data_IF_102064187048
#
_entry.id   IF_102064187048
#
_cell.length_a   1.000
_cell.length_b   1.000
_cell.length_c   1.000
_cell.angle_alpha   90.00
_cell.angle_beta   90.00
_cell.angle_gamma   90.00
#
_symmetry.space_group_name_H-M   'P 1'
#
loop_
_entity.id
_entity.type
_entity.pdbx_description
1 polymer ?
#
# COMPACT_ATOMS: atom_id res chain seq x y z
N UNK A 1 -17.91 10.91 7.07
CA UNK A 1 -16.24 10.72 6.91
C UNK A 1 -15.78 10.21 7.89
N UNK A 2 -15.12 8.78 6.87
CA UNK A 2 -14.36 7.82 8.43
C UNK A 2 -12.95 8.15 8.67
N UNK A 3 -12.89 7.43 9.80
CA UNK A 3 -11.30 7.94 10.29
C UNK A 3 -10.80 6.64 10.72
N UNK A 4 -9.47 6.58 10.06
CA UNK A 4 -8.75 4.96 10.04
C UNK A 4 -7.44 5.49 11.33
N UNK A 5 -6.96 5.01 11.97
CA UNK A 5 -6.77 5.03 13.24
C UNK A 5 -5.02 4.05 13.38
N UNK A 6 -5.89 3.12 12.60
CA UNK A 6 -4.97 1.89 12.38
C UNK A 6 -5.05 0.77 11.22
N UNK A 7 -3.99 0.18 10.80
CA UNK A 7 -4.15 -0.66 9.50
C UNK A 7 -5.13 -1.84 10.05
N UNK A 8 -5.86 -2.71 9.62
CA UNK A 8 -6.49 -3.89 10.00
C UNK A 8 -5.16 -5.18 9.39
N UNK A 9 -5.09 -5.76 10.20
CA UNK A 9 -3.96 -7.56 9.94
C UNK A 9 -4.71 -7.97 8.48
N UNK A 10 -4.18 -8.54 8.49
CA UNK A 10 -4.29 -9.25 6.77
C UNK A 10 -6.14 -9.49 7.34
N UNK A 11 -6.69 -9.43 6.12
CA UNK A 11 -7.94 -9.71 5.53
C UNK A 11 -8.39 -10.73 5.14
N UNK A 12 -8.65 -11.68 5.35
CA UNK A 12 -9.07 -12.84 4.73
C UNK A 12 -10.14 -12.60 3.28
N UNK A 13 -9.72 -13.22 2.30
CA UNK A 13 -10.65 -12.83 1.32
C UNK A 13 -12.37 -12.97 1.63
N UNK A 14 -12.45 -14.58 2.11
CA UNK A 14 -14.19 -14.08 2.59
C UNK A 14 -14.82 -13.04 2.80
N UNK A 15 -13.98 -12.74 3.62
CA UNK A 15 -14.71 -11.26 4.31
C UNK A 15 -14.93 -10.04 3.36
N UNK A 16 -14.07 -10.24 2.43
CA UNK A 16 -14.09 -9.60 0.58
C UNK A 16 -15.06 -9.93 -0.03
N UNK A 17 -15.34 -10.72 -0.15
CA UNK A 17 -16.45 -11.26 -0.62
C UNK A 17 -18.14 -10.59 -0.92
N UNK A 18 -18.28 -10.41 -2.06
CA UNK A 18 -19.67 -9.83 -2.05
C UNK A 18 -19.61 -7.89 -1.74
N UNK A 19 -18.23 -7.27 -1.32
CA UNK A 19 -18.09 -5.83 -1.05
C UNK A 19 -17.76 -5.35 -2.37
N UNK A 20 -18.00 -4.32 -2.43
CA UNK A 20 -17.69 -3.11 -3.47
C UNK A 20 -16.15 -2.77 -2.90
N UNK A 21 -14.86 -2.69 -3.81
CA UNK A 21 -13.99 -2.59 -4.18
C UNK A 21 -13.81 -0.93 -4.09
N UNK A 22 -13.57 0.08 -3.46
CA UNK A 22 -12.87 1.42 -3.36
C UNK A 22 -11.86 1.55 -3.21
N UNK A 23 -11.56 2.50 -3.83
CA UNK A 23 -9.43 2.55 -4.29
C UNK A 23 -8.69 4.22 -3.37
N UNK A 24 -8.09 4.17 -2.97
CA UNK A 24 -7.54 5.11 -2.55
C UNK A 24 -6.22 5.42 -3.26
N UNK A 25 -5.50 6.28 -4.52
CA UNK A 25 -4.81 6.32 -4.96
C UNK A 25 -3.59 7.27 -4.54
N UNK A 26 -2.50 6.08 -4.34
CA UNK A 26 -1.22 7.74 -3.88
C UNK A 26 -0.20 7.18 -4.33
N UNK A 27 0.19 8.13 -4.31
CA UNK A 27 2.50 8.20 -4.78
C UNK A 27 3.07 7.33 -3.73
N UNK A 28 4.28 7.11 -3.93
CA UNK A 28 4.98 6.90 -2.79
C UNK A 28 5.53 7.50 -1.57
N UNK A 29 5.43 8.55 -1.77
CA UNK A 29 5.65 9.74 -0.67
C UNK A 29 4.17 10.03 0.22
N UNK A 30 3.27 10.21 -0.57
CA UNK A 30 1.94 9.89 -0.26
C UNK A 30 1.55 8.91 1.13
N UNK A 31 1.55 7.62 0.75
CA UNK A 31 1.65 6.49 1.60
C UNK A 31 2.38 6.98 2.89
N UNK A 32 2.99 7.42 3.04
CA UNK A 32 4.07 7.75 4.18
C UNK A 32 3.53 8.97 5.17
N UNK A 33 2.51 9.54 4.77
CA UNK A 33 1.28 10.39 5.42
C UNK A 33 0.66 9.74 6.58
N UNK A 34 0.98 9.71 7.66
CA UNK A 34 0.29 9.54 9.01
C UNK A 34 -0.77 9.89 9.11
N UNK A 35 -1.12 11.22 8.87
CA UNK A 35 -2.11 12.22 9.10
C UNK A 35 -2.79 13.15 7.88
N UNK A 36 -3.94 12.50 7.43
CA UNK A 36 -3.96 13.61 6.49
C UNK A 36 -5.72 13.18 5.88
N UNK A 37 -6.72 14.07 5.68
CA UNK A 37 -7.83 14.09 4.62
C UNK A 37 -7.65 13.72 3.41
N UNK A 38 -8.31 12.63 3.03
CA UNK A 38 -7.97 12.33 1.07
C UNK A 38 -9.83 11.88 1.01
N UNK A 39 -9.94 11.76 -0.33
CA UNK A 39 -11.21 11.21 -1.03
C UNK A 39 -10.68 10.28 -1.72
N UNK A 40 -11.63 8.65 -1.44
CA UNK A 40 -11.43 7.32 -2.27
C UNK A 40 -12.26 8.03 -3.91
N UNK A 41 -11.87 6.77 -4.60
CA UNK A 41 -12.22 6.85 -6.13
C UNK A 41 -13.47 7.43 -6.28
N UNK A 42 -14.20 6.10 -5.08
CA UNK A 42 -15.83 6.72 -5.11
C UNK A 42 -16.04 7.86 -4.54
N UNK A 43 -15.72 8.77 -4.68
CA UNK A 43 -15.31 10.28 -3.80
C UNK A 43 -15.98 10.47 -2.19
N UNK A 44 -15.90 9.01 -1.69
CA UNK A 44 -15.71 9.32 -0.07
C UNK A 44 -14.87 10.10 0.84
N UNK A 45 -15.35 11.11 1.86
CA UNK A 45 -14.15 11.47 2.36
C UNK A 45 -13.62 10.62 4.08
N UNK A 46 -12.58 10.40 3.70
CA UNK A 46 -11.66 9.43 4.26
C UNK A 46 -10.55 10.37 5.44
N UNK A 47 -9.88 10.22 6.64
CA UNK A 47 -9.35 11.13 7.47
C UNK A 47 -8.25 9.43 7.61
N UNK A 48 -7.21 9.71 7.40
CA UNK A 48 -5.81 9.21 8.22
C UNK A 48 -5.57 9.69 9.41
N UNK A 49 -5.55 9.28 10.28
CA UNK A 49 -4.80 9.48 11.69
C UNK A 49 -3.91 7.98 12.07
N UNK A 50 -3.29 7.57 11.54
CA UNK A 50 -2.17 6.76 11.73
C UNK A 50 -1.05 7.40 12.83
N UNK A 51 -0.26 6.02 13.35
CA UNK A 51 0.70 6.67 13.87
C UNK A 51 1.80 7.27 13.80
N UNK A 52 2.88 7.49 14.03
CA UNK A 52 4.11 8.21 12.87
C UNK A 52 4.62 7.25 12.69
N UNK A 53 5.75 7.07 11.15
CA UNK A 53 5.81 6.37 10.87
C UNK A 53 5.16 5.05 9.94
N UNK A 54 4.06 5.56 10.19
CA UNK A 54 3.50 4.10 8.98
C UNK A 54 3.22 4.05 7.86
N UNK A 55 3.54 3.12 7.34
CA UNK A 55 4.02 3.04 6.02
C UNK A 55 2.60 2.69 4.89
N UNK A 56 1.58 3.18 3.94
CA UNK A 56 0.70 2.16 3.80
C UNK A 56 1.05 1.34 2.31
N UNK A 57 1.14 -0.16 2.36
CA UNK A 57 1.38 -0.61 1.16
C UNK A 57 0.57 -0.40 0.03
N UNK A 58 1.06 -0.68 -1.29
CA UNK A 58 0.27 -0.93 -2.39
C UNK A 58 -0.49 -2.50 -2.09
N UNK A 59 -1.73 -2.05 -2.36
CA UNK A 59 -2.97 -3.59 -1.92
C UNK A 59 -3.12 -3.43 -0.70
N UNK A 60 -3.12 -2.94 0.30
CA UNK A 60 -3.44 -2.97 1.81
C UNK A 60 -4.70 -2.39 1.69
N UNK A 61 -5.44 -3.46 2.74
CA UNK A 61 -6.57 -2.93 3.02
C UNK A 61 -6.42 -2.17 4.11
N UNK A 62 -7.34 -1.03 4.75
CA UNK A 62 -7.33 0.07 5.51
C UNK A 62 -8.69 0.58 6.11
N UNK A 63 -9.75 0.03 5.07
CA UNK A 63 -11.45 -0.37 6.03
C UNK A 63 -11.62 -1.56 5.43
N UNK A 64 -12.75 -1.93 6.09
CA UNK A 64 -13.73 -3.06 5.76
C UNK A 64 -14.72 -2.52 6.28
N UNK A 65 -16.08 -2.29 5.83
CA UNK A 65 -16.99 -1.42 6.06
C UNK A 65 -18.46 -2.67 5.35
N UNK A 66 -19.49 -2.67 5.50
CA UNK A 66 -20.83 -3.87 5.50
C UNK A 66 -20.74 -4.07 4.32
N UNK A 67 -20.57 -3.01 3.16
CA UNK A 67 -21.01 -3.59 1.87
C UNK A 67 -19.39 -3.38 0.85
N UNK A 68 -18.31 -2.32 1.28
CA UNK A 68 -17.39 -2.56 0.79
C UNK A 68 -16.18 -2.45 1.61
N UNK A 69 -15.29 -2.26 0.51
CA UNK A 69 -13.82 -1.73 1.72
C UNK A 69 -12.95 -1.18 0.78
N UNK A 70 -11.83 -0.55 1.79
CA UNK A 70 -11.20 0.82 0.97
C UNK A 70 -9.25 -0.37 0.82
N UNK A 71 -9.03 -0.03 -0.31
CA UNK A 71 -7.47 -0.36 -0.76
C UNK A 71 -6.94 0.21 -1.30
N UNK A 72 -5.40 0.71 -1.04
CA UNK A 72 -4.26 1.60 -0.67
C UNK A 72 -4.00 1.04 -3.00
N UNK A 73 -4.21 1.56 -3.60
CA UNK A 73 -3.68 1.59 -5.02
C UNK A 73 -1.90 2.37 -5.24
N UNK A 74 -1.59 1.91 -5.59
CA UNK A 74 0.07 2.66 -5.80
C UNK A 74 -0.27 3.68 -7.26
N UNK A 75 -0.12 4.67 -7.02
CA UNK A 75 -0.43 5.91 -8.25
C UNK A 75 0.85 5.63 -9.31
N UNK A 76 0.97 5.84 -10.74
CA UNK A 76 1.62 5.11 -11.92
C UNK A 76 2.46 6.56 -11.65
N UNK A 77 4.56 6.23 -11.38
CA UNK A 77 5.19 7.46 -11.50
C UNK A 77 6.03 6.94 -12.00
N UNK A 78 7.00 7.84 -12.75
CA UNK A 78 7.62 7.69 -13.55
C UNK A 78 9.12 7.57 -12.53
N UNK A 79 9.46 6.25 -12.80
CA UNK A 79 11.19 5.48 -11.93
C UNK A 79 11.65 5.31 -12.54
N UNK A 80 13.37 5.28 -12.01
CA UNK A 80 14.63 5.28 -12.77
C UNK A 80 14.70 3.28 -11.64
N UNK A 81 14.47 2.88 -12.71
CA UNK A 81 14.72 0.97 -12.43
C UNK A 81 16.04 0.57 -12.42
N UNK A 82 16.97 0.95 -11.48
CA UNK A 82 18.48 0.36 -11.23
C UNK A 82 18.34 -0.90 -11.04
N UNK A 83 19.26 -1.79 -12.25
CA UNK A 83 19.23 -3.05 -11.92
C UNK A 83 21.03 -3.53 -11.61
N UNK A 84 21.19 -3.82 -10.63
CA UNK A 84 22.70 -3.45 -10.18
C UNK A 84 23.87 -5.39 -11.20
N UNK A 85 24.22 -4.16 -11.87
CA UNK A 85 25.29 -5.82 -12.74
C UNK A 85 25.97 -6.31 -12.20
N UNK A 86 26.32 -6.44 -10.98
CA UNK A 86 26.89 -7.35 -9.84
C UNK A 86 26.56 -7.19 -8.62
N UNK A 87 26.27 -8.20 -7.90
CA UNK A 87 26.11 -8.09 -6.42
C UNK A 87 27.21 -8.23 -5.75
N UNK A 88 27.62 -6.90 -5.64
CA UNK A 88 28.82 -6.37 -4.66
C UNK A 88 28.54 -7.14 -3.15
N UNK A 89 29.23 -7.88 -2.53
CA UNK A 89 29.21 -8.07 -1.63
C UNK A 89 29.15 -6.86 -0.14
N UNK A 90 28.29 -6.85 0.16
CA UNK A 90 27.94 -5.49 1.00
C UNK A 90 28.08 -6.13 2.27
N UNK A 91 29.98 -5.70 3.19
CA UNK A 91 29.67 -5.93 4.36
C UNK A 91 29.30 -5.93 5.43
N UNK A 92 27.99 -5.80 5.50
CA UNK A 92 27.19 -5.75 6.83
C UNK A 92 25.37 -5.70 6.73
N UNK A 93 25.24 -7.33 6.23
CA UNK A 93 23.89 -7.86 7.11
C UNK A 93 22.62 -7.75 6.22
N UNK A 94 22.50 -7.89 5.09
CA UNK A 94 21.81 -8.76 4.67
C UNK A 94 20.91 -7.86 3.02
N UNK A 95 21.70 -8.75 2.43
CA UNK A 95 21.09 -8.70 0.47
C UNK A 95 20.58 -10.13 0.96
N UNK A 96 19.37 -10.59 0.94
CA UNK A 96 18.46 -11.28 0.89
C UNK A 96 18.95 -11.97 -1.27
N UNK A 97 19.26 -12.59 -1.39
CA UNK A 97 19.63 -12.64 -3.23
C UNK A 97 19.38 -13.91 -2.97
N UNK A 98 18.81 -14.66 -3.55
CA UNK A 98 18.75 -15.73 -4.35
C UNK A 98 17.10 -16.21 -4.46
N UNK A 99 16.12 -15.49 -4.75
CA UNK A 99 14.69 -16.30 -5.69
C UNK A 99 13.64 -15.01 -6.38
N UNK A 100 13.55 -13.90 -6.06
CA UNK A 100 12.47 -13.48 -6.61
C UNK A 100 12.64 -12.48 -7.95
N UNK A 101 14.09 -12.49 -8.29
CA UNK A 101 14.24 -11.33 -9.77
C UNK A 101 14.02 -11.94 -10.73
N UNK A 102 12.72 -12.60 -10.98
CA UNK A 102 12.84 -12.94 -11.99
C UNK A 102 11.23 -12.97 -12.26
N UNK A 103 10.33 -12.11 -11.77
CA UNK A 103 8.86 -12.42 -11.73
C UNK A 103 8.48 -10.90 -12.41
N UNK A 104 9.20 -9.58 -12.75
CA UNK A 104 8.79 -8.28 -13.05
C UNK A 104 9.11 -8.21 -14.43
N UNK A 105 8.72 -8.60 -15.46
CA UNK A 105 8.33 -8.96 -16.54
C UNK A 105 7.01 -8.44 -17.11
N UNK A 106 6.13 -7.47 -17.54
CA UNK A 106 5.28 -6.67 -18.12
C UNK A 106 5.88 -6.32 -19.55
#
# INVERSE_FOLDING_TARGET
MLVIEHIPAAIADEILVGKERDTVVMTAEERRWGRRRLRSSAGRAVALALATGTTLAPGAIIAVEPTWYLQVEAAAEPVLAVRPRRCGWFRSGRCRARSSCASWRH
#
